data_IF_303245093091
#
_entry.id   IF_303245093091
#
_cell.length_a   1.000
_cell.length_b   1.000
_cell.length_c   1.000
_cell.angle_alpha   90.00
_cell.angle_beta   90.00
_cell.angle_gamma   90.00
#
_symmetry.space_group_name_H-M   'P 1'
#
loop_
_entity.id
_entity.type
_entity.pdbx_description
1 polymer ?
#
# COMPACT_ATOMS: atom_id res chain seq x y z
N UNK A 1 17.18 13.95 -24.21
CA UNK A 1 15.95 14.11 -23.11
C UNK A 1 15.73 12.94 -22.56
N UNK A 2 16.16 12.72 -21.23
CA UNK A 2 15.51 11.08 -20.96
C UNK A 2 14.25 10.94 -20.83
N UNK A 3 13.84 9.34 -20.77
CA UNK A 3 12.22 9.36 -20.72
C UNK A 3 11.64 9.80 -19.88
N UNK A 4 12.59 9.63 -18.94
CA UNK A 4 11.78 10.18 -17.57
C UNK A 4 11.44 11.53 -17.29
N UNK A 5 12.14 12.46 -17.86
CA UNK A 5 11.64 13.80 -18.39
C UNK A 5 11.17 14.29 -19.47
N UNK A 6 10.60 13.48 -20.39
CA UNK A 6 9.90 13.50 -21.20
C UNK A 6 8.61 12.77 -20.71
N UNK A 7 8.14 11.93 -19.89
CA UNK A 7 6.87 11.59 -19.22
C UNK A 7 6.53 12.43 -17.89
N UNK A 8 7.60 13.38 -17.42
CA UNK A 8 7.15 14.34 -16.42
C UNK A 8 6.52 16.07 -17.40
N UNK A 9 6.90 15.93 -18.62
CA UNK A 9 6.55 16.69 -19.57
C UNK A 9 4.85 16.35 -19.70
N UNK A 10 5.03 15.17 -19.99
CA UNK A 10 3.67 15.44 -20.61
C UNK A 10 2.66 14.88 -19.67
N UNK A 11 2.85 14.58 -18.31
CA UNK A 11 1.98 14.53 -17.47
C UNK A 11 1.68 15.91 -17.18
N UNK A 12 2.50 17.16 -17.41
CA UNK A 12 2.28 18.18 -16.59
C UNK A 12 1.31 18.79 -17.87
N UNK A 13 1.94 18.36 -18.83
CA UNK A 13 0.83 18.94 -20.39
C UNK A 13 -0.72 18.71 -20.14
N UNK A 14 -1.00 16.75 -20.08
CA UNK A 14 -2.23 16.73 -19.74
C UNK A 14 -3.14 17.03 -18.31
N UNK A 15 -2.45 17.81 -18.04
CA UNK A 15 -2.96 18.59 -16.58
C UNK A 15 -3.29 17.61 -15.75
N UNK A 16 -2.81 16.52 -15.82
CA UNK A 16 -2.80 15.30 -14.39
C UNK A 16 -2.00 15.61 -12.82
N UNK A 17 -0.85 16.34 -13.26
CA UNK A 17 0.23 16.42 -11.82
C UNK A 17 0.51 17.74 -11.99
N UNK A 18 0.39 18.41 -10.84
CA UNK A 18 0.95 19.94 -10.10
C UNK A 18 2.10 18.86 -9.36
N UNK A 19 3.71 19.95 -9.26
CA UNK A 19 4.68 19.38 -8.10
C UNK A 19 4.45 20.19 -7.29
N UNK A 20 4.65 19.65 -6.12
CA UNK A 20 4.20 20.24 -4.60
C UNK A 20 5.74 20.99 -4.02
N UNK A 21 5.53 21.03 -3.40
CA UNK A 21 6.85 22.31 -2.65
C UNK A 21 7.81 21.00 -1.79
N UNK A 22 7.22 20.26 -1.10
CA UNK A 22 7.89 18.66 -0.26
C UNK A 22 7.68 17.77 -1.97
N UNK A 23 9.66 17.69 -1.68
CA UNK A 23 10.14 16.99 -2.91
C UNK A 23 9.31 15.10 -2.87
N UNK A 24 9.15 15.01 -3.69
CA UNK A 24 8.59 13.35 -4.26
C UNK A 24 6.94 13.65 -3.57
N UNK A 25 6.31 14.60 -3.21
CA UNK A 25 5.01 14.97 -2.92
C UNK A 25 4.60 15.18 -4.50
N UNK A 26 2.86 15.27 -4.63
CA UNK A 26 3.05 15.15 -5.87
C UNK A 26 0.92 15.73 -5.77
N UNK A 27 0.60 16.73 -6.47
CA UNK A 27 -1.18 17.16 -6.02
C UNK A 27 -1.44 16.46 -7.16
N UNK A 28 -2.16 15.28 -7.00
CA UNK A 28 -2.91 14.81 -8.23
C UNK A 28 -4.52 15.56 -8.57
N UNK A 29 -4.09 16.26 -9.92
CA UNK A 29 -4.98 17.20 -10.07
C UNK A 29 -6.61 16.21 -10.34
N UNK A 30 -7.45 16.99 -10.65
CA UNK A 30 -8.78 15.97 -10.92
C UNK A 30 -9.03 15.04 -12.26
N UNK A 31 -8.21 14.94 -13.34
CA UNK A 31 -7.93 14.03 -14.30
C UNK A 31 -7.36 12.96 -13.91
N UNK A 32 -6.22 13.08 -12.82
CA UNK A 32 -5.18 12.14 -12.52
C UNK A 32 -6.28 11.26 -11.59
N UNK A 33 -7.08 12.17 -10.74
CA UNK A 33 -7.65 11.39 -10.24
C UNK A 33 -8.84 10.34 -10.20
N UNK A 34 -9.65 11.14 -11.29
CA UNK A 34 -10.63 10.36 -12.09
C UNK A 34 -10.02 9.18 -12.51
N UNK A 35 -9.25 8.75 -12.90
CA UNK A 35 -8.37 7.30 -13.14
C UNK A 35 -7.86 7.05 -11.95
N UNK A 36 -7.60 7.19 -11.49
CA UNK A 36 -7.67 6.60 -9.76
C UNK A 36 -9.49 5.99 -8.80
N UNK A 37 -10.23 6.83 -9.41
CA UNK A 37 -11.73 6.66 -8.93
C UNK A 37 -12.06 5.64 -9.59
N UNK A 38 -11.46 4.93 -11.06
CA UNK A 38 -11.95 4.20 -12.22
C UNK A 38 -11.29 2.76 -10.90
N UNK A 39 -10.09 2.87 -11.20
CA UNK A 39 -9.29 1.69 -10.60
C UNK A 39 -9.92 1.33 -8.87
N UNK A 40 -9.81 2.45 -8.70
CA UNK A 40 -10.62 2.27 -7.22
C UNK A 40 -12.17 1.59 -7.29
N UNK A 41 -12.80 2.12 -7.94
CA UNK A 41 -14.29 1.37 -8.06
C UNK A 41 -14.64 0.05 -9.01
N UNK A 42 -13.56 -0.20 -9.89
CA UNK A 42 -13.23 -1.52 -10.25
C UNK A 42 -12.65 -2.87 -9.18
N UNK A 43 -11.46 -2.15 -8.83
CA UNK A 43 -10.98 -3.33 -7.48
C UNK A 43 -12.34 -3.29 -6.47
N UNK A 44 -12.58 -2.07 -5.93
CA UNK A 44 -13.43 -2.34 -4.99
C UNK A 44 -15.00 -3.48 -4.88
N UNK A 45 -15.42 -3.02 -6.32
CA UNK A 45 -16.23 -3.83 -6.80
C UNK A 45 -16.15 -5.53 -6.22
N UNK A 46 -15.32 -5.73 -6.75
CA UNK A 46 -14.49 -7.57 -7.01
C UNK A 46 -14.11 -7.83 -5.45
N UNK A 47 -13.40 -6.95 -4.81
CA UNK A 47 -13.12 -7.40 -3.63
C UNK A 47 -14.20 -7.67 -2.95
N UNK A 48 -15.36 -6.78 -2.79
CA UNK A 48 -16.74 -7.29 -2.09
C UNK A 48 -17.72 -8.26 -2.51
N UNK A 49 -17.57 -8.75 -3.71
CA UNK A 49 -18.41 -9.98 -4.21
C UNK A 49 -17.42 -10.94 -3.58
N UNK A 50 -15.61 -11.03 -2.93
CA UNK A 50 -14.87 -11.62 -2.69
C UNK A 50 -15.27 -12.04 -0.90
N UNK A 51 -16.08 -11.44 -0.69
CA UNK A 51 -16.29 -10.77 0.97
C UNK A 51 -15.36 -10.02 1.47
N UNK A 52 -14.44 -9.23 0.91
CA UNK A 52 -14.09 -8.69 1.52
C UNK A 52 -14.70 -7.01 2.18
N UNK A 53 -14.41 -6.80 3.60
CA UNK A 53 -14.67 -5.27 3.92
C UNK A 53 -14.02 -4.19 3.91
N UNK A 54 -14.23 -3.41 3.30
CA UNK A 54 -13.70 -2.03 3.73
C UNK A 54 -13.31 -1.56 5.54
N UNK A 55 -12.51 -0.80 5.76
CA UNK A 55 -12.03 -0.27 6.96
C UNK A 55 -11.48 0.69 7.24
N UNK A 56 -11.03 1.27 8.13
CA UNK A 56 -10.15 2.36 8.06
C UNK A 56 -9.29 2.45 9.52
N UNK A 57 -8.32 2.35 9.42
CA UNK A 57 -7.24 1.96 10.38
C UNK A 57 -5.65 3.46 10.51
N UNK A 58 -5.94 4.06 11.71
CA UNK A 58 -5.08 4.89 12.28
C UNK A 58 -4.09 5.25 11.43
N UNK A 59 -3.65 6.39 10.52
CA UNK A 59 -2.26 6.78 10.20
C UNK A 59 -0.70 6.54 11.09
N UNK A 60 -1.42 6.87 12.22
CA UNK A 60 -0.41 6.73 13.54
C UNK A 60 -0.20 5.34 14.00
N UNK A 61 1.12 4.91 13.68
CA UNK A 61 1.76 3.63 14.91
C UNK A 61 2.83 4.38 15.58
N UNK A 62 2.61 3.53 16.95
CA UNK A 62 3.83 4.34 17.84
C UNK A 62 4.49 3.38 17.79
N UNK A 63 6.00 4.04 18.23
CA UNK A 63 7.01 3.17 18.20
C UNK A 63 7.24 1.79 18.97
N UNK A 64 6.52 1.58 19.75
CA UNK A 64 6.76 0.23 20.73
C UNK A 64 6.18 -0.62 19.67
N UNK A 65 4.67 -0.54 18.77
CA UNK A 65 3.81 -1.37 17.99
C UNK A 65 4.54 -1.42 16.93
N UNK A 66 5.70 -0.33 16.19
CA UNK A 66 6.42 -0.74 14.87
C UNK A 66 7.26 -1.45 15.02
N UNK A 67 8.20 -1.39 16.59
CA UNK A 67 9.17 -2.44 17.12
C UNK A 67 9.09 -3.19 17.16
N UNK A 68 8.03 -4.07 17.42
CA UNK A 68 7.41 -5.35 17.77
C UNK A 68 7.92 -6.44 16.66
N UNK A 69 7.48 -6.01 15.36
CA UNK A 69 7.73 -6.99 14.24
C UNK A 69 9.16 -6.43 13.25
N UNK A 70 10.13 -6.69 14.92
CA UNK A 70 11.22 -6.30 13.86
C UNK A 70 12.63 -7.08 12.77
N UNK A 71 11.41 -7.82 11.96
CA UNK A 71 11.92 -9.14 10.99
C UNK A 71 11.72 -7.86 9.40
N UNK A 72 10.15 -7.03 10.23
CA UNK A 72 9.52 -6.43 8.72
C UNK A 72 10.40 -4.85 8.97
N UNK A 73 10.74 -4.42 10.48
CA UNK A 73 11.22 -2.96 10.47
C UNK A 73 12.31 -2.68 9.60
N UNK A 74 13.62 -3.50 9.92
CA UNK A 74 14.77 -3.88 9.05
C UNK A 74 14.62 -3.24 7.62
N UNK A 75 14.13 -3.49 6.89
CA UNK A 75 14.04 -3.23 5.58
C UNK A 75 13.33 -1.72 5.78
N UNK A 76 12.15 -1.66 6.34
CA UNK A 76 11.54 0.27 5.84
C UNK A 76 12.21 1.00 6.97
N UNK A 77 13.09 0.93 7.95
CA UNK A 77 13.46 1.85 8.92
C UNK A 77 14.20 3.19 8.60
N UNK A 78 14.64 3.02 7.03
CA UNK A 78 15.24 4.61 6.67
C UNK A 78 14.08 4.89 5.84
N UNK A 79 13.23 4.54 5.61
CA UNK A 79 11.76 5.33 5.20
C UNK A 79 10.71 5.81 5.90
N UNK A 80 11.17 5.53 7.30
CA UNK A 80 9.78 5.97 8.01
C UNK A 80 10.47 7.39 8.35
N UNK A 81 8.86 8.07 8.28
CA UNK A 81 8.55 9.26 8.81
C UNK A 81 8.17 9.24 10.23
N UNK A 82 8.80 10.31 10.93
CA UNK A 82 8.93 10.51 12.62
C UNK A 82 7.90 11.58 12.93
N UNK A 83 6.98 12.00 13.30
CA UNK A 83 6.19 12.88 13.91
C UNK A 83 6.83 12.74 15.54
N UNK A 84 7.47 13.76 15.85
CA UNK A 84 8.09 14.22 17.43
C UNK A 84 7.44 15.54 17.59
N UNK A 85 6.87 16.15 17.22
CA UNK A 85 6.86 17.27 17.64
C UNK A 85 4.86 17.73 17.64
N UNK A 86 3.92 18.36 18.57
CA UNK A 86 3.07 18.66 18.03
C UNK A 86 2.70 20.55 18.85
N UNK A 87 2.68 21.56 17.58
CA UNK A 87 3.22 22.67 17.44
C UNK A 87 4.77 22.81 17.90
N UNK A 88 4.94 23.84 18.83
CA UNK A 88 6.49 23.93 19.20
C UNK A 88 6.95 22.86 20.69
N UNK A 89 5.89 21.92 21.00
CA UNK A 89 6.08 21.22 22.19
C UNK A 89 6.61 19.33 21.40
N UNK A 90 7.76 18.78 22.20
CA UNK A 90 8.15 17.45 21.69
C UNK A 90 6.93 17.07 23.02
N UNK A 91 6.81 15.63 21.49
CA UNK A 91 5.98 14.51 22.26
C UNK A 91 6.57 13.94 22.67
N UNK A 92 6.10 13.08 24.16
CA UNK A 92 6.52 12.09 25.64
C UNK A 92 7.80 11.03 24.70
N UNK A 93 6.68 10.51 23.39
CA UNK A 93 7.09 9.48 22.49
C UNK A 93 6.81 9.57 20.81
N UNK A 94 8.09 9.29 20.22
CA UNK A 94 7.90 9.85 18.54
C UNK A 94 6.77 8.89 18.36
N UNK A 95 6.06 9.28 16.95
CA UNK A 95 5.06 8.58 16.44
C UNK A 95 5.36 8.46 15.11
N UNK A 96 5.05 7.43 14.65
CA UNK A 96 5.83 7.32 12.84
C UNK A 96 4.42 7.22 12.11
N UNK A 97 4.29 8.05 10.80
CA UNK A 97 3.55 7.41 10.32
C UNK A 97 3.28 6.20 9.33
N UNK A 98 2.84 5.79 8.83
CA UNK A 98 2.24 4.30 8.40
C UNK A 98 3.31 4.27 6.89
N UNK A 99 4.11 3.71 6.93
CA UNK A 99 4.75 2.58 5.95
C UNK A 99 4.14 1.66 5.34
N UNK A 100 3.04 1.01 5.94
CA UNK A 100 2.05 0.30 5.37
C UNK A 100 1.28 -0.41 6.70
N UNK A 101 0.79 -1.28 6.99
CA UNK A 101 -0.65 -1.14 8.44
C UNK A 101 -0.19 -2.67 9.11
N UNK A 102 0.52 -3.14 8.84
CA UNK A 102 0.89 -4.60 9.50
C UNK A 102 0.81 -4.50 11.22
N UNK A 103 1.31 -3.58 11.32
CA UNK A 103 1.91 -3.58 12.68
C UNK A 103 0.74 -2.41 13.47
N UNK A 104 -0.21 -1.67 12.80
CA UNK A 104 -1.21 -1.48 13.22
C UNK A 104 -2.56 -2.37 13.25
N UNK A 105 -3.04 -2.94 12.62
CA UNK A 105 -3.93 -4.38 12.20
C UNK A 105 -3.93 -5.08 13.04
N UNK A 106 -2.52 -6.27 12.98
CA UNK A 106 -2.78 -6.76 13.22
C UNK A 106 -2.68 -7.11 15.03
N UNK A 107 -2.29 -6.37 15.87
CA UNK A 107 -2.75 -6.16 17.08
C UNK A 107 -4.39 -6.11 17.34
N UNK A 108 -5.18 -5.56 16.44
CA UNK A 108 -6.57 -5.92 16.48
C UNK A 108 -6.99 -6.94 16.45
N UNK A 109 -6.64 -7.66 15.03
CA UNK A 109 -6.73 -9.03 14.68
C UNK A 109 -6.76 -10.01 16.13
N UNK A 110 -5.70 -10.29 16.30
CA UNK A 110 -5.35 -11.12 17.98
C UNK A 110 -6.11 -10.95 18.83
N UNK A 111 -6.98 -9.38 18.79
CA UNK A 111 -8.05 -9.23 19.85
C UNK A 111 -9.65 -9.95 18.98
N UNK A 112 -9.69 -9.59 17.83
CA UNK A 112 -10.91 -9.82 17.21
C UNK A 112 -11.19 -11.42 16.89
N UNK A 113 -10.22 -12.06 17.00
CA UNK A 113 -10.17 -13.63 16.31
C UNK A 113 -10.04 -14.46 17.67
N UNK A 114 -10.97 -14.80 18.01
CA UNK A 114 -10.76 -15.48 19.38
C UNK A 114 -11.08 -17.19 19.50
N UNK A 115 -11.99 -17.34 18.17
CA UNK A 115 -11.98 -19.04 17.83
C UNK A 115 -11.69 -19.23 16.13
N UNK A 116 -11.84 -20.01 15.91
CA UNK A 116 -12.25 -20.42 14.39
C UNK A 116 -13.00 -20.14 13.62
N UNK A 117 -14.46 -19.50 14.53
CA UNK A 117 -15.62 -18.92 13.84
C UNK A 117 -15.71 -17.90 13.41
N UNK A 118 -14.69 -16.68 13.64
CA UNK A 118 -14.40 -15.71 13.59
C UNK A 118 -13.38 -15.18 12.26
N UNK A 119 -12.84 -16.91 11.84
CA UNK A 119 -12.43 -16.82 10.40
C UNK A 119 -13.07 -17.04 9.25
N UNK A 120 -12.88 -16.62 8.11
CA UNK A 120 -12.27 -15.64 7.87
C UNK A 120 -12.49 -14.38 8.29
N UNK A 121 -11.27 -13.79 8.45
CA UNK A 121 -11.75 -12.07 8.71
C UNK A 121 -11.05 -11.18 7.22
N UNK A 122 -11.42 -10.42 6.69
CA UNK A 122 -11.05 -10.25 5.16
C UNK A 122 -11.43 -8.38 5.30
N UNK A 123 -10.21 -8.06 5.65
CA UNK A 123 -10.59 -6.09 5.23
C UNK A 123 -9.61 -5.67 4.06
N UNK A 124 -10.03 -4.80 3.96
CA UNK A 124 -9.54 -3.53 3.01
C UNK A 124 -9.58 -2.20 3.61
N UNK A 125 -8.43 -1.55 2.99
CA UNK A 125 -8.77 -0.16 3.32
C UNK A 125 -7.85 0.51 2.60
N UNK A 126 -8.70 1.97 1.75
CA UNK A 126 -8.08 2.80 0.92
C UNK A 126 -7.95 3.88 1.26
N UNK A 127 -6.53 4.23 1.59
CA UNK A 127 -5.96 5.36 2.16
C UNK A 127 -4.98 5.45 1.79
N UNK A 128 -3.57 6.78 2.46
CA UNK A 128 -2.47 7.07 2.04
C UNK A 128 -1.15 6.80 2.56
N UNK A 129 -0.14 6.46 2.26
CA UNK A 129 0.96 5.78 2.89
C UNK A 129 1.90 6.86 2.48
N UNK A 130 3.07 6.69 3.74
CA UNK A 130 4.37 7.49 3.06
C UNK A 130 5.68 6.46 3.82
N UNK A 131 6.33 6.90 2.49
CA UNK A 131 7.39 5.92 2.63
C UNK A 131 8.69 7.38 2.05
N UNK A 132 9.59 7.61 2.61
CA UNK A 132 10.62 8.48 2.51
C UNK A 132 11.68 7.74 2.06
N UNK A 133 11.47 7.72 0.76
CA UNK A 133 12.56 6.64 -0.24
C UNK A 133 13.83 7.83 -0.43
N UNK A 134 14.33 7.41 -0.64
CA UNK A 134 16.09 8.54 -1.43
C UNK A 134 16.31 8.37 -2.61
N UNK A 135 16.09 7.40 -2.99
CA UNK A 135 15.95 7.31 -4.87
C UNK A 135 15.14 8.55 -5.72
N UNK A 136 15.78 8.70 -6.64
CA UNK A 136 15.23 9.86 -7.69
C UNK A 136 13.14 9.74 -7.80
N UNK A 137 12.63 10.30 -7.10
CA UNK A 137 11.25 10.28 -7.37
C UNK A 137 10.77 10.54 -8.85
N UNK A 138 9.75 9.73 -8.80
CA UNK A 138 9.02 10.68 -10.31
C UNK A 138 7.51 9.73 -10.20
N UNK A 139 6.35 11.20 -10.62
CA UNK A 139 5.48 11.29 -10.59
C UNK A 139 4.50 9.62 -11.03
N UNK A 140 3.36 9.24 -9.90
CA UNK A 140 2.83 8.22 -9.84
C UNK A 140 3.74 6.85 -9.55
N UNK A 141 5.21 6.86 -10.43
CA UNK A 141 5.44 5.62 -10.50
C UNK A 141 6.54 5.23 -8.78
N UNK A 142 6.98 6.47 -8.34
CA UNK A 142 8.30 6.61 -6.90
C UNK A 142 7.62 7.79 -6.40
N UNK A 143 6.55 7.99 -5.80
CA UNK A 143 6.49 9.16 -4.93
C UNK A 143 6.59 8.99 -3.20
N UNK A 144 7.11 10.02 -2.39
CA UNK A 144 7.21 9.74 -1.31
C UNK A 144 5.55 9.59 -0.42
N UNK A 145 4.84 10.24 -0.92
CA UNK A 145 3.22 9.82 -0.25
C UNK A 145 2.33 9.52 -2.10
N UNK A 146 1.66 8.72 -1.38
CA UNK A 146 0.80 8.07 -2.45
C UNK A 146 -0.28 7.42 -1.92
N UNK A 147 -1.85 7.34 -2.80
CA UNK A 147 -3.20 6.65 -2.92
C UNK A 147 -2.49 5.16 -2.73
N UNK A 148 -2.95 4.28 -2.25
CA UNK A 148 -3.43 2.81 -2.28
C UNK A 148 -4.41 2.05 -1.85
N UNK A 149 -4.28 0.44 -1.98
CA UNK A 149 -5.58 0.01 -1.31
C UNK A 149 -4.25 -1.14 -0.52
N UNK A 150 -4.69 -1.21 0.59
CA UNK A 150 -4.07 -2.46 1.44
C UNK A 150 -5.08 -3.75 1.74
N UNK A 151 -5.19 -4.70 1.08
CA UNK A 151 -6.15 -5.86 1.59
C UNK A 151 -5.56 -6.95 3.50
N UNK A 152 -5.83 -7.12 3.87
CA UNK A 152 -5.22 -8.09 5.23
C UNK A 152 -6.72 -9.16 5.06
N UNK A 153 -5.77 -9.92 5.31
CA UNK A 153 -6.78 -11.38 5.23
C UNK A 153 -6.49 -12.13 6.43
N UNK A 154 -7.36 -12.78 7.65
CA UNK A 154 -6.44 -14.10 8.10
C UNK A 154 -7.01 -15.63 7.76
N UNK A 155 -7.18 -16.12 7.86
CA UNK A 155 -7.37 -17.80 7.34
C UNK A 155 -6.91 -18.59 8.23
N UNK A 156 -8.30 -20.08 8.45
CA UNK A 156 -7.48 -21.19 8.99
C UNK A 156 -7.00 -21.92 8.47
N UNK A 157 -6.73 -22.10 6.95
CA UNK A 157 -5.83 -22.66 6.26
C UNK A 157 -5.13 -22.20 5.65
N UNK A 158 -3.48 -22.74 5.18
CA UNK A 158 -2.83 -22.29 4.25
C UNK A 158 -3.55 -22.44 2.85
N UNK A 159 -4.04 -22.87 2.98
CA UNK A 159 -4.47 -23.68 1.70
C UNK A 159 -5.79 -22.06 0.86
N UNK A 160 -6.62 -21.66 1.85
CA UNK A 160 -7.51 -20.88 1.75
C UNK A 160 -6.85 -19.99 1.42
N UNK A 161 -5.86 -19.27 2.72
CA UNK A 161 -4.85 -18.26 2.15
C UNK A 161 -4.13 -17.94 0.64
N UNK A 162 -3.73 -19.37 0.37
CA UNK A 162 -3.40 -19.42 -0.81
C UNK A 162 -3.42 -19.16 -2.16
N UNK A 163 -4.92 -19.75 -2.08
CA UNK A 163 -5.98 -19.53 -3.01
C UNK A 163 -6.29 -17.58 -3.43
N UNK A 164 -6.57 -17.29 -1.89
CA UNK A 164 -7.42 -16.01 -2.12
C UNK A 164 -6.09 -15.20 -2.89
N UNK A 165 -4.42 -15.16 -2.30
CA UNK A 165 -3.70 -14.70 -3.34
C UNK A 165 -3.13 -14.40 -4.27
N UNK A 166 -3.41 -15.79 -5.14
CA UNK A 166 -4.08 -15.92 -6.88
C UNK A 166 -5.06 -15.09 -7.53
N UNK A 167 -6.36 -15.04 -6.67
CA UNK A 167 -7.45 -14.57 -6.98
C UNK A 167 -7.16 -13.14 -7.36
N UNK A 168 -6.71 -12.23 -5.78
CA UNK A 168 -6.34 -11.28 -5.65
C UNK A 168 -5.03 -10.46 -6.92
N UNK A 169 -4.06 -11.61 -7.31
CA UNK A 169 -3.36 -11.13 -8.44
C UNK A 169 -3.74 -11.11 -9.49
N UNK A 170 -5.08 -12.01 -10.19
CA UNK A 170 -5.53 -11.95 -11.39
C UNK A 170 -6.72 -10.98 -11.03
N UNK A 171 -7.16 -10.44 -10.19
CA UNK A 171 -7.89 -8.95 -10.33
C UNK A 171 -6.89 -8.24 -10.57
N UNK A 172 -5.54 -7.76 -9.82
CA UNK A 172 -4.41 -7.07 -10.08
C UNK A 172 -4.13 -7.05 -11.76
N UNK A 173 -3.94 -8.00 -12.09
CA UNK A 173 -3.63 -8.85 -13.66
C UNK A 173 -5.22 -7.92 -14.72
N UNK A 174 -5.87 -8.27 -14.17
CA UNK A 174 -7.11 -7.41 -15.06
C UNK A 174 -7.55 -6.11 -14.96
N UNK A 175 -6.83 -5.41 -13.97
CA UNK A 175 -6.94 -3.89 -13.75
C UNK A 175 -5.83 -3.15 -14.58
N UNK A 176 -4.76 -4.33 -14.68
CA UNK A 176 -4.08 -3.55 -15.83
C UNK A 176 -4.33 -4.28 -17.32
N UNK A 177 -4.60 -5.13 -17.22
CA UNK A 177 -4.71 -5.68 -19.14
C UNK A 177 -6.10 -5.15 -19.56
N UNK A 178 -7.12 -5.22 -18.55
CA UNK A 178 -8.46 -5.09 -19.05
C UNK A 178 -9.11 -3.58 -18.98
N UNK A 179 -8.90 -2.62 -17.69
CA UNK A 179 -9.43 -1.94 -17.35
C UNK A 179 -8.19 -0.50 -17.92
N UNK A 180 -6.76 -0.70 -17.85
CA UNK A 180 -5.91 0.26 -18.52
C UNK A 180 -4.20 -0.04 -19.61
N UNK A 181 -5.62 -1.20 -19.99
CA UNK A 181 -4.80 -1.66 -21.72
C UNK A 181 -3.37 -2.08 -21.13
N UNK A 182 -2.68 -2.39 -20.21
CA UNK A 182 -1.06 -2.75 -19.90
C UNK A 182 -0.66 -4.03 -19.95
N UNK A 183 -0.07 -5.19 -21.23
CA UNK A 183 0.30 -6.09 -20.46
C UNK A 183 1.09 -6.44 -19.28
N UNK A 184 0.58 -7.73 -18.65
CA UNK A 184 1.64 -7.69 -17.36
C UNK A 184 2.31 -9.28 -17.23
N UNK A 185 2.72 -9.58 -16.53
CA UNK A 185 3.48 -11.39 -16.67
C UNK A 185 3.50 -11.25 -15.21
N UNK A 186 2.62 -12.02 -14.91
CA UNK A 186 2.44 -12.83 -13.15
C UNK A 186 3.59 -13.61 -12.93
N UNK A 187 3.62 -13.55 -11.72
CA UNK A 187 5.42 -14.23 -10.95
C UNK A 187 5.35 -14.05 -9.78
N UNK A 188 6.27 -14.75 -9.37
CA UNK A 188 6.42 -15.24 -7.48
C UNK A 188 8.14 -14.17 -8.07
N UNK A 189 8.13 -13.61 -6.82
CA UNK A 189 9.48 -13.17 -6.15
C UNK A 189 10.64 -14.26 -5.92
N UNK A 190 11.45 -13.84 -5.94
CA UNK A 190 12.94 -14.43 -5.21
C UNK A 190 13.02 -14.18 -4.00
N UNK A 191 13.67 -15.21 -3.22
CA UNK A 191 13.63 -15.18 -1.65
C UNK A 191 14.79 -13.88 -1.16
N UNK A 192 15.22 -13.28 -2.28
CA UNK A 192 15.91 -12.26 -1.92
C UNK A 192 14.86 -10.67 -2.25
N UNK A 193 13.82 -11.40 -2.91
CA UNK A 193 13.08 -9.63 -3.52
C UNK A 193 11.75 -10.01 -2.95
N UNK A 194 11.92 -11.19 -2.07
CA UNK A 194 9.61 -11.04 -1.13
C UNK A 194 9.75 -9.94 -0.48
N UNK A 195 8.65 -10.05 -0.02
CA UNK A 195 8.45 -9.00 1.24
C UNK A 195 8.65 -9.63 2.62
N UNK A 196 9.49 -8.30 3.15
CA UNK A 196 10.31 -9.00 4.29
C UNK A 196 9.41 -9.60 5.58
N UNK A 197 9.30 -10.95 6.15
CA UNK A 197 8.43 -11.28 6.70
C UNK A 197 7.40 -12.13 6.11
N UNK A 198 7.48 -12.31 4.85
CA UNK A 198 6.29 -13.15 4.29
C UNK A 198 7.59 -14.47 3.76
N UNK A 199 6.36 -15.97 3.78
CA UNK A 199 6.92 -17.03 3.37
C UNK A 199 6.84 -17.14 1.72
N UNK A 200 6.25 -16.38 0.57
CA UNK A 200 6.35 -16.15 -0.24
C UNK A 200 5.66 -14.66 -0.74
N UNK A 201 5.97 -14.55 -2.15
CA UNK A 201 5.07 -12.91 -2.61
C UNK A 201 5.25 -12.89 -4.19
N UNK A 202 4.08 -12.90 -4.41
CA UNK A 202 3.53 -12.91 -6.31
C UNK A 202 3.69 -11.75 -6.20
N UNK A 203 3.57 -11.31 -7.52
CA UNK A 203 3.96 -10.13 -8.61
C UNK A 203 3.09 -10.08 -9.93
N UNK A 204 2.94 -9.05 -10.13
CA UNK A 204 2.90 -8.38 -12.00
C UNK A 204 3.78 -7.70 -12.23
N UNK A 205 4.35 -8.08 -13.24
CA UNK A 205 5.75 -7.02 -14.23
C UNK A 205 5.08 -6.69 -15.44
#
# INVERSE_FOLDING_TARGET
>A
MTAAVAAAKQTKLGELIENYDVAGCYIHRPWAYFIWEQIKAFIDAEITEMGVQNCYFPLFVSDAALHREQTHIADFSPEVAWVTKSGDSDLAQPIAVRPTSETIMYPAYAKWIQSHRDLPLKLNQWNNVVRWEFKNPQPFLRTREFLWQEGHTAWATEKEASEEVYQILDLYTRVYTDLLAIPVIKGRKTEKEKFAGADWTTTIE
#
